data_IF_991353335829
#
_entry.id   IF_991353335829
#
_cell.length_a   1.000
_cell.length_b   1.000
_cell.length_c   1.000
_cell.angle_alpha   90.00
_cell.angle_beta   90.00
_cell.angle_gamma   90.00
#
_symmetry.space_group_name_H-M   'P 1'
#
loop_
_entity.id
_entity.type
_entity.pdbx_description
1 polymer ?
#
# COMPACT_ATOMS: atom_id res chain seq x y z
N UNK A 1 5.84 33.54 -23.74
CA UNK A 1 6.81 32.39 -23.38
C UNK A 1 6.01 31.27 -23.52
N UNK A 2 6.90 30.39 -23.96
CA UNK A 2 6.62 29.36 -24.86
C UNK A 2 6.00 28.10 -22.83
N UNK A 3 5.10 27.50 -23.13
CA UNK A 3 4.08 26.77 -22.39
C UNK A 3 5.05 25.44 -21.84
N UNK A 4 4.76 25.63 -20.38
CA UNK A 4 6.04 24.80 -19.86
C UNK A 4 4.65 23.69 -19.33
N UNK A 5 5.07 21.98 -19.48
CA UNK A 5 4.45 21.07 -18.73
C UNK A 5 5.55 20.38 -17.53
N UNK A 6 4.93 19.79 -16.48
CA UNK A 6 5.95 19.19 -15.45
C UNK A 6 5.07 17.54 -15.58
N UNK A 7 5.91 16.33 -15.62
CA UNK A 7 5.61 15.34 -15.44
C UNK A 7 6.72 14.67 -14.60
N UNK A 8 5.76 13.31 -13.98
CA UNK A 8 6.23 12.44 -13.40
C UNK A 8 6.79 11.45 -14.04
N UNK A 9 7.69 10.87 -13.70
CA UNK A 9 8.89 10.62 -14.81
C UNK A 9 9.50 9.77 -14.20
N UNK A 10 9.19 7.95 -14.46
CA UNK A 10 9.42 6.86 -14.17
C UNK A 10 11.15 6.45 -14.93
N UNK A 11 11.36 7.13 -16.35
CA UNK A 11 12.24 6.51 -17.23
C UNK A 11 11.93 5.34 -18.15
N UNK A 12 10.42 5.53 -17.51
CA UNK A 12 10.15 3.64 -18.83
C UNK A 12 9.25 4.37 -20.28
N UNK A 13 8.97 3.47 -21.10
CA UNK A 13 8.47 3.71 -22.28
C UNK A 13 7.62 4.90 -22.44
N UNK A 14 6.59 4.51 -21.27
CA UNK A 14 5.11 5.82 -21.68
C UNK A 14 5.42 7.12 -20.94
N UNK A 15 6.11 7.25 -19.70
CA UNK A 15 6.41 8.29 -19.73
C UNK A 15 7.64 9.04 -20.73
N UNK A 16 8.25 8.06 -21.17
CA UNK A 16 9.44 8.86 -22.03
C UNK A 16 8.35 9.23 -23.63
N UNK A 17 7.82 8.48 -23.86
CA UNK A 17 6.71 8.33 -24.86
C UNK A 17 6.17 10.09 -24.75
N UNK A 18 5.54 10.45 -23.51
CA UNK A 18 4.85 11.50 -22.84
C UNK A 18 5.58 12.72 -22.77
N UNK A 19 7.18 12.74 -22.87
CA UNK A 19 7.89 14.01 -22.75
C UNK A 19 8.12 14.15 -24.11
N UNK A 20 8.21 13.56 -25.17
CA UNK A 20 8.47 13.63 -26.28
C UNK A 20 6.95 14.13 -27.18
N UNK A 21 5.90 13.66 -26.66
CA UNK A 21 4.48 14.34 -27.13
C UNK A 21 4.55 15.12 -26.50
N UNK A 22 4.53 15.90 -25.41
CA UNK A 22 4.12 17.43 -24.75
C UNK A 22 5.28 18.26 -25.61
N UNK A 23 6.79 17.64 -25.87
CA UNK A 23 7.34 18.58 -27.10
C UNK A 23 6.67 19.11 -28.11
N UNK A 24 6.41 17.79 -28.68
CA UNK A 24 5.90 18.11 -30.26
C UNK A 24 4.55 18.47 -30.69
N UNK A 25 3.67 18.30 -29.86
CA UNK A 25 1.87 18.12 -30.20
C UNK A 25 1.63 19.33 -29.58
N UNK A 26 2.25 19.65 -28.30
CA UNK A 26 1.82 21.04 -27.76
C UNK A 26 3.12 22.06 -27.55
N UNK A 27 3.82 21.61 -28.25
CA UNK A 27 4.90 22.58 -27.87
C UNK A 27 5.40 23.15 -26.98
N UNK A 28 5.61 22.50 -25.88
CA UNK A 28 5.82 22.36 -24.29
C UNK A 28 7.54 22.46 -24.01
N UNK A 29 7.89 22.86 -23.04
CA UNK A 29 8.84 23.21 -22.49
C UNK A 29 8.56 21.75 -21.46
N UNK A 30 9.18 20.86 -21.22
CA UNK A 30 8.98 19.86 -19.96
C UNK A 30 9.76 19.57 -19.13
N UNK A 31 9.29 19.85 -17.71
CA UNK A 31 10.20 19.54 -17.10
C UNK A 31 9.37 17.74 -16.01
N UNK A 32 10.48 17.46 -15.63
CA UNK A 32 10.40 16.25 -14.74
C UNK A 32 10.59 15.69 -13.69
N UNK A 33 9.96 15.24 -12.99
CA UNK A 33 10.28 14.73 -11.24
C UNK A 33 10.10 13.30 -11.00
N UNK A 34 11.30 12.63 -10.81
CA UNK A 34 11.47 11.42 -10.25
C UNK A 34 11.83 11.38 -8.81
N UNK A 35 10.67 10.73 -8.10
CA UNK A 35 10.56 10.61 -6.40
C UNK A 35 10.66 9.11 -5.95
N UNK A 36 11.91 8.80 -5.43
CA UNK A 36 12.51 8.16 -4.47
C UNK A 36 11.65 7.85 -3.23
N UNK A 37 10.69 6.29 -3.86
CA UNK A 37 9.40 5.87 -2.54
C UNK A 37 10.09 4.05 -1.93
N UNK A 38 11.53 3.80 -2.72
CA UNK A 38 12.14 2.88 -2.14
C UNK A 38 12.28 1.90 -3.57
N UNK A 39 11.83 2.36 -4.86
CA UNK A 39 12.00 1.00 -5.69
C UNK A 39 13.18 0.88 -6.27
N UNK A 40 14.22 1.28 -5.61
CA UNK A 40 15.76 1.31 -5.73
C UNK A 40 15.60 1.18 -7.54
N UNK A 41 15.67 2.17 -7.79
CA UNK A 41 15.92 2.48 -9.17
C UNK A 41 17.62 3.23 -9.25
N UNK A 42 18.15 2.90 -10.40
CA UNK A 42 19.12 4.21 -11.17
C UNK A 42 18.78 5.22 -11.58
N UNK A 43 18.92 6.17 -10.16
CA UNK A 43 18.39 7.78 -10.77
C UNK A 43 19.24 8.38 -11.49
N UNK A 44 20.71 7.98 -11.38
CA UNK A 44 21.75 8.88 -12.64
C UNK A 44 21.52 8.12 -13.72
N UNK A 45 20.89 6.74 -14.23
CA UNK A 45 20.31 6.35 -15.45
C UNK A 45 19.09 7.51 -15.56
N UNK A 46 18.17 7.48 -15.11
CA UNK A 46 17.05 8.00 -15.17
C UNK A 46 17.16 9.48 -15.53
N UNK A 47 17.88 10.31 -14.76
CA UNK A 47 18.68 11.30 -15.56
C UNK A 47 19.23 11.89 -16.26
N UNK A 48 19.97 11.12 -16.97
CA UNK A 48 20.51 10.79 -17.72
C UNK A 48 19.77 10.52 -19.27
N UNK A 49 18.97 9.59 -19.08
CA UNK A 49 17.76 9.50 -20.37
C UNK A 49 16.53 10.88 -20.21
N UNK A 50 16.61 11.35 -18.95
CA UNK A 50 15.40 13.24 -19.23
C UNK A 50 16.46 13.96 -19.87
N UNK A 51 17.72 13.96 -19.42
CA UNK A 51 18.30 15.20 -20.85
C UNK A 51 18.67 14.61 -21.95
N UNK A 52 18.77 13.52 -22.27
CA UNK A 52 18.89 12.82 -23.33
C UNK A 52 17.31 13.30 -24.63
N UNK A 53 16.06 13.45 -23.84
CA UNK A 53 14.93 13.47 -24.07
C UNK A 53 14.69 14.73 -24.57
N UNK A 54 15.78 15.80 -23.99
CA UNK A 54 15.53 17.21 -24.54
C UNK A 54 14.69 17.85 -22.99
N UNK A 55 14.86 17.12 -22.25
CA UNK A 55 13.68 17.57 -20.83
C UNK A 55 14.85 19.15 -20.31
N UNK A 56 13.45 20.08 -20.23
CA UNK A 56 14.58 21.49 -19.91
C UNK A 56 15.31 21.54 -18.21
N UNK A 57 14.45 20.34 -17.25
CA UNK A 57 15.13 20.20 -15.66
C UNK A 57 14.74 18.96 -15.51
N UNK A 58 14.99 18.20 -14.93
CA UNK A 58 14.70 17.48 -13.90
C UNK A 58 15.31 17.01 -12.72
N UNK A 59 14.35 16.46 -11.58
CA UNK A 59 14.40 16.59 -10.43
C UNK A 59 14.06 15.28 -9.85
N UNK A 60 15.82 14.66 -8.75
CA UNK A 60 14.99 13.53 -7.95
C UNK A 60 14.85 13.80 -6.47
N UNK A 61 13.91 13.11 -6.23
CA UNK A 61 13.44 13.99 -5.10
C UNK A 61 13.73 12.72 -3.96
N UNK A 62 14.21 12.23 -3.11
CA UNK A 62 14.18 11.41 -2.04
C UNK A 62 13.09 11.47 -1.17
N UNK A 63 12.06 10.74 -1.23
CA UNK A 63 10.75 10.70 -0.42
C UNK A 63 11.05 9.84 0.42
N UNK A 64 11.30 8.79 0.79
CA UNK A 64 11.42 7.41 1.38
C UNK A 64 10.82 7.55 2.84
N UNK A 65 11.86 8.36 3.82
CA UNK A 65 11.37 8.86 5.19
C UNK A 65 10.08 9.50 5.46
N UNK A 66 9.81 9.93 4.57
CA UNK A 66 8.18 10.81 4.34
C UNK A 66 6.81 9.72 4.00
N UNK A 67 7.05 8.87 3.07
CA UNK A 67 6.98 7.67 2.48
C UNK A 67 6.20 6.73 3.72
N UNK A 68 7.55 6.32 4.77
CA UNK A 68 7.35 5.31 5.73
C UNK A 68 6.43 6.24 7.08
N UNK A 69 6.55 7.80 7.28
CA UNK A 69 5.99 7.92 8.52
C UNK A 69 4.68 8.95 8.14
N UNK A 70 4.18 9.35 6.73
CA UNK A 70 3.21 10.21 6.91
C UNK A 70 2.32 9.06 5.60
N UNK A 71 2.75 7.67 5.67
CA UNK A 71 1.56 7.24 4.29
C UNK A 71 1.78 5.81 5.07
N UNK A 72 2.44 4.37 5.10
CA UNK A 72 3.14 3.06 5.77
C UNK A 72 2.14 3.31 7.61
N UNK A 73 3.00 4.22 7.96
CA UNK A 73 2.19 4.27 9.44
C UNK A 73 1.19 4.48 9.52
N UNK A 74 0.20 5.04 8.94
CA UNK A 74 -0.95 5.62 8.87
C UNK A 74 -1.61 4.24 8.60
N UNK A 75 -1.14 4.01 7.42
CA UNK A 75 -1.70 2.26 7.14
C UNK A 75 -1.95 1.11 8.08
N UNK A 76 -0.84 1.26 8.69
CA UNK A 76 -0.36 0.49 10.09
C UNK A 76 -1.31 0.48 10.57
N UNK A 77 -1.72 1.74 11.28
CA UNK A 77 -2.11 1.83 12.09
C UNK A 77 -4.11 1.77 12.18
N UNK A 78 -4.35 1.95 10.58
CA UNK A 78 -5.83 1.07 9.93
C UNK A 78 -5.75 -0.28 9.36
N UNK A 79 -5.01 -0.53 9.97
CA UNK A 79 -4.50 -2.38 9.02
C UNK A 79 -5.18 -2.54 7.77
N UNK A 80 -4.55 -1.61 7.36
CA UNK A 80 -4.97 -0.96 6.08
C UNK A 80 -4.86 -2.35 4.83
N UNK A 81 -6.03 -2.88 4.80
CA UNK A 81 -5.80 -4.13 3.32
C UNK A 81 -7.25 -3.98 2.75
N UNK A 82 -6.93 -3.98 1.20
CA UNK A 82 -8.02 -3.36 0.45
C UNK A 82 -8.56 -4.69 -0.39
N UNK A 83 -10.28 -5.55 0.10
CA UNK A 83 -10.37 -6.32 0.41
C UNK A 83 -9.99 -7.62 0.99
N UNK A 84 -9.50 -7.46 2.13
CA UNK A 84 -8.43 -7.88 2.56
C UNK A 84 -7.31 -8.71 2.57
N UNK A 85 -6.99 -8.20 1.40
CA UNK A 85 -5.63 -8.47 0.93
C UNK A 85 -4.37 -7.30 0.46
N UNK A 86 -5.01 -6.56 -0.48
CA UNK A 86 -3.93 -5.77 -0.60
C UNK A 86 -3.55 -4.96 0.18
N UNK A 87 -2.23 -4.50 1.16
CA UNK A 87 -1.39 -3.50 1.33
C UNK A 87 -1.48 -2.03 1.26
N UNK A 88 -1.82 -1.73 0.07
CA UNK A 88 -2.32 -0.72 -0.39
C UNK A 88 -0.50 0.37 -1.26
N UNK A 89 0.78 -0.67 -1.43
CA UNK A 89 1.84 -0.20 -1.49
C UNK A 89 1.52 0.61 -2.32
N UNK A 90 1.50 0.75 -3.88
CA UNK A 90 0.97 1.56 -5.10
C UNK A 90 0.14 2.83 -4.49
N UNK A 91 -0.98 2.61 -3.80
CA UNK A 91 -1.97 3.35 -3.68
C UNK A 91 -1.55 4.04 -2.62
N UNK A 92 -0.32 3.70 -2.16
CA UNK A 92 -0.14 5.24 -0.52
C UNK A 92 1.22 5.97 -1.34
N UNK A 93 2.12 5.04 -2.20
CA UNK A 93 2.91 5.97 -2.89
C UNK A 93 2.37 7.09 -3.83
N UNK A 94 1.24 6.73 -4.34
CA UNK A 94 0.99 8.04 -5.75
C UNK A 94 0.18 9.42 -4.95
N UNK A 95 -0.58 9.44 -4.08
CA UNK A 95 -0.74 10.79 -3.70
C UNK A 95 0.70 11.66 -3.32
N UNK A 96 1.95 11.06 -2.70
CA UNK A 96 2.66 11.63 -2.38
C UNK A 96 3.89 11.93 -3.41
N UNK A 97 3.63 11.26 -4.57
CA UNK A 97 4.32 11.21 -5.72
C UNK A 97 3.97 12.67 -6.57
N UNK A 98 2.28 12.30 -6.62
CA UNK A 98 1.61 13.61 -7.00
C UNK A 98 2.03 15.44 -6.47
N UNK A 99 2.07 14.77 -4.62
CA UNK A 99 2.16 16.36 -3.85
C UNK A 99 3.51 16.75 -4.20
N UNK A 100 4.58 15.97 -4.49
CA UNK A 100 6.09 15.94 -4.64
C UNK A 100 6.01 17.02 -6.32
N UNK A 101 5.42 16.25 -6.79
CA UNK A 101 5.03 16.87 -8.27
C UNK A 101 4.65 18.31 -8.01
N UNK A 102 3.38 18.48 -7.35
CA UNK A 102 2.67 19.97 -7.23
C UNK A 102 3.89 20.66 -6.46
N UNK A 103 4.79 20.75 -5.69
CA UNK A 103 6.00 21.49 -5.33
C UNK A 103 6.91 21.99 -6.41
N UNK A 104 7.07 21.09 -7.02
CA UNK A 104 7.99 21.34 -8.26
C UNK A 104 7.49 22.07 -9.13
N UNK A 105 6.26 21.82 -9.30
CA UNK A 105 4.77 22.42 -10.68
C UNK A 105 4.90 24.04 -10.03
N UNK A 106 4.86 23.83 -9.25
CA UNK A 106 4.98 25.84 -7.97
C UNK A 106 6.12 26.64 -8.33
N UNK A 107 7.36 25.65 -8.05
CA UNK A 107 8.71 26.88 -8.18
C UNK A 107 8.88 26.98 -9.53
N UNK A 108 8.84 25.91 -10.36
CA UNK A 108 8.89 25.98 -11.83
C UNK A 108 7.82 26.94 -12.53
N UNK A 109 6.97 27.52 -11.78
CA UNK A 109 6.03 27.96 -12.42
C UNK A 109 5.25 27.38 -14.04
N UNK A 110 4.72 25.92 -13.79
CA UNK A 110 4.36 25.40 -15.12
C UNK A 110 2.94 26.08 -15.22
N UNK A 111 2.55 25.77 -16.72
CA UNK A 111 0.94 25.79 -17.27
C UNK A 111 0.36 24.54 -17.49
N UNK A 112 0.66 23.71 -17.11
CA UNK A 112 0.40 22.13 -17.09
C UNK A 112 1.04 20.97 -16.43
N UNK A 113 0.28 20.15 -15.79
CA UNK A 113 0.40 18.44 -15.18
C UNK A 113 0.77 17.77 -15.96
N UNK A 114 1.11 16.82 -15.83
CA UNK A 114 1.30 15.53 -16.73
C UNK A 114 1.60 14.08 -16.07
N UNK A 115 1.38 12.87 -16.36
CA UNK A 115 1.76 11.58 -16.12
C UNK A 115 1.24 11.06 -17.44
N UNK A 116 2.06 9.50 -17.25
CA UNK A 116 1.65 8.52 -18.51
C UNK A 116 1.12 7.23 -18.14
N UNK A 117 -0.18 7.24 -17.26
CA UNK A 117 -1.04 5.88 -16.71
C UNK A 117 -1.76 6.07 -17.72
N UNK A 118 -2.02 4.51 -18.04
CA UNK A 118 -3.15 4.36 -19.00
C UNK A 118 -4.40 4.35 -17.98
N UNK A 119 -5.44 4.14 -19.16
CA UNK A 119 -7.07 4.46 -18.61
C UNK A 119 -7.44 2.84 -18.41
N UNK A 120 -6.80 2.11 -18.23
CA UNK A 120 -6.45 0.71 -17.44
C UNK A 120 -6.87 0.42 -16.19
N UNK A 121 -5.57 1.37 -15.68
CA UNK A 121 -5.39 1.34 -14.44
C UNK A 121 -5.73 1.77 -13.30
N UNK A 122 -5.45 1.61 -12.04
CA UNK A 122 -6.07 2.80 -11.20
C UNK A 122 -4.89 4.26 -10.57
N UNK A 123 -3.61 3.95 -11.16
CA UNK A 123 -2.90 4.84 -11.52
C UNK A 123 -3.41 6.46 -11.66
N UNK A 124 -3.97 6.22 -12.84
CA UNK A 124 -4.54 7.59 -13.15
C UNK A 124 -5.58 8.07 -12.64
N UNK A 125 -6.20 7.36 -11.83
CA UNK A 125 -7.04 8.16 -10.84
C UNK A 125 -6.64 8.44 -10.00
N UNK A 126 -5.86 8.09 -9.27
CA UNK A 126 -4.45 8.46 -8.04
C UNK A 126 -4.17 9.86 -8.20
N UNK A 127 -3.68 9.50 -9.68
CA UNK A 127 -2.67 10.64 -10.05
C UNK A 127 -4.10 12.00 -10.28
N UNK A 128 -5.21 11.80 -11.02
CA UNK A 128 -5.58 13.24 -11.43
C UNK A 128 -6.34 13.45 -10.26
N UNK A 129 -6.69 12.85 -9.42
CA UNK A 129 -7.28 13.59 -7.82
C UNK A 129 -6.79 14.04 -7.18
N UNK A 130 -4.95 13.40 -6.58
CA UNK A 130 -4.51 14.36 -5.99
C UNK A 130 -3.49 15.21 -6.63
N UNK A 131 -3.67 15.28 -7.35
CA UNK A 131 -3.09 16.79 -8.78
C UNK A 131 -4.41 17.43 -8.63
N UNK A 132 -5.40 17.23 -8.88
CA UNK A 132 -6.64 18.13 -8.64
C UNK A 132 -6.94 18.57 -7.06
N UNK A 133 -6.25 17.93 -6.49
CA UNK A 133 -6.67 18.41 -5.20
C UNK A 133 -5.69 19.43 -4.63
N UNK A 134 -4.67 19.62 -5.34
CA UNK A 134 -3.96 20.73 -5.09
C UNK A 134 -3.21 21.13 -6.25
N UNK A 135 -4.20 21.44 -7.45
CA UNK A 135 -3.73 22.77 -8.51
C UNK A 135 -5.27 22.48 -9.59
N UNK A 136 -5.68 23.44 -9.86
CA UNK A 136 -6.47 24.33 -10.97
C UNK A 136 -6.12 23.69 -12.61
N UNK A 137 -4.25 23.55 -12.49
CA UNK A 137 -3.95 23.18 -13.63
C UNK A 137 -4.19 21.92 -14.73
N UNK A 138 -4.44 22.30 -15.87
CA UNK A 138 -4.98 21.09 -16.52
C UNK A 138 -3.59 19.80 -16.74
N UNK A 139 -4.67 18.83 -16.95
CA UNK A 139 -4.01 17.45 -16.72
C UNK A 139 -3.40 16.96 -18.06
N UNK A 140 -2.42 16.88 -18.87
CA UNK A 140 -2.51 15.99 -20.06
C UNK A 140 -1.73 14.66 -19.94
N UNK A 141 -2.81 13.37 -20.34
CA UNK A 141 -2.25 12.21 -20.24
C UNK A 141 -2.50 11.53 -21.30
N UNK A 142 -1.84 11.60 -22.40
CA UNK A 142 -1.67 11.44 -23.75
C UNK A 142 -1.77 9.52 -23.80
N UNK A 143 -1.35 8.97 -22.66
CA UNK A 143 -1.32 7.20 -23.11
C UNK A 143 -2.88 6.49 -22.25
N UNK A 144 -3.40 7.56 -21.81
CA UNK A 144 -5.28 7.57 -21.75
C UNK A 144 -5.73 8.13 -22.70
N UNK A 145 -5.92 9.61 -22.93
CA UNK A 145 -6.80 10.10 -23.82
C UNK A 145 -6.20 9.90 -25.17
N UNK A 146 -5.28 9.55 -25.71
CA UNK A 146 -5.50 8.76 -27.25
C UNK A 146 -5.25 7.28 -27.18
N UNK A 147 -5.84 6.27 -26.19
CA UNK A 147 -5.94 4.73 -26.13
C UNK A 147 -4.38 4.49 -26.70
N UNK A 148 -3.37 4.81 -26.31
CA UNK A 148 -2.70 4.07 -26.74
C UNK A 148 -1.99 3.19 -25.92
N UNK A 149 -1.95 1.92 -26.99
CA UNK A 149 -1.49 0.36 -26.41
C UNK A 149 0.17 0.19 -26.83
N UNK A 150 0.66 -0.74 -26.26
CA UNK A 150 2.06 -1.10 -25.92
C UNK A 150 3.18 -0.92 -27.31
N UNK A 151 2.14 -1.54 -27.73
CA UNK A 151 2.78 -1.84 -29.45
C UNK A 151 2.54 -0.11 -30.41
N UNK A 152 1.24 0.31 -30.20
CA UNK A 152 1.30 2.17 -30.34
C UNK A 152 2.67 2.87 -29.71
N UNK A 153 2.73 2.66 -28.49
CA UNK A 153 4.25 3.46 -28.03
C UNK A 153 5.54 3.35 -27.82
N UNK A 154 5.56 1.85 -28.49
CA UNK A 154 6.56 1.22 -29.22
C UNK A 154 7.21 1.92 -30.71
N UNK A 155 6.11 1.82 -31.36
CA UNK A 155 6.17 2.59 -33.05
C UNK A 155 6.58 3.54 -32.67
N UNK A 156 5.96 4.76 -31.91
CA UNK A 156 6.09 6.27 -31.74
C UNK A 156 7.68 6.40 -31.31
N UNK A 157 7.90 5.29 -29.94
CA UNK A 157 9.32 5.94 -29.62
C UNK A 157 10.14 5.47 -30.68
N UNK A 158 9.96 4.36 -31.51
CA UNK A 158 10.90 4.01 -32.56
C UNK A 158 11.26 5.23 -33.35
N UNK A 159 9.78 5.79 -34.05
CA UNK A 159 9.72 7.36 -34.72
C UNK A 159 10.74 8.42 -33.85
N UNK A 160 10.80 8.00 -32.74
CA UNK A 160 11.47 9.58 -32.06
C UNK A 160 12.80 9.09 -31.53
N UNK A 161 13.17 8.29 -32.17
CA UNK A 161 14.61 8.01 -31.56
C UNK A 161 15.04 7.38 -29.91
N UNK A 162 13.58 7.34 -29.09
CA UNK A 162 13.89 6.81 -27.95
C UNK A 162 14.61 5.20 -27.61
N UNK A 163 15.87 5.39 -27.14
CA UNK A 163 15.53 3.85 -26.66
C UNK A 163 14.97 3.44 -25.46
N UNK A 164 14.89 2.31 -25.89
CA UNK A 164 13.79 1.40 -24.66
C UNK A 164 15.12 0.08 -24.63
N UNK A 165 15.22 0.39 -23.57
CA UNK A 165 15.95 -1.24 -22.70
C UNK A 165 14.66 -2.34 -21.91
N UNK A 166 15.49 -3.10 -22.63
CA UNK A 166 13.90 -4.56 -22.19
C UNK A 166 12.38 -4.49 -22.33
N UNK A 167 12.11 -4.67 -24.21
CA UNK A 167 11.49 -4.19 -24.92
C UNK A 167 10.25 -5.39 -24.88
N UNK A 168 11.64 -6.23 -24.18
CA UNK A 168 10.52 -7.84 -23.77
C UNK A 168 10.75 -8.22 -22.07
N UNK A 169 10.06 -7.40 -21.45
CA UNK A 169 9.54 -7.81 -19.83
C UNK A 169 8.70 -8.51 -19.91
N UNK A 170 8.54 -9.80 -19.08
CA UNK A 170 7.59 -11.18 -18.83
C UNK A 170 6.39 -10.41 -18.12
N UNK A 171 6.49 -9.35 -16.99
CA UNK A 171 5.77 -8.63 -16.24
C UNK A 171 5.82 -7.35 -16.11
N UNK A 172 4.44 -6.42 -15.73
CA UNK A 172 4.62 -5.10 -15.29
C UNK A 172 4.93 -5.30 -13.77
N UNK A 173 5.87 -4.34 -13.47
CA UNK A 173 6.69 -4.13 -12.52
C UNK A 173 6.45 -3.02 -11.35
N UNK A 174 5.62 -2.78 -10.54
CA UNK A 174 5.79 -1.45 -9.46
C UNK A 174 6.12 -1.49 -8.10
N UNK A 175 7.07 -0.71 -7.72
CA UNK A 175 7.79 -1.63 -6.23
C UNK A 175 8.11 -0.18 -5.67
N UNK A 176 8.00 -0.33 -4.38
CA UNK A 176 8.51 0.92 -2.92
C UNK A 176 8.60 0.21 -1.79
N UNK A 177 9.07 0.98 -1.20
CA UNK A 177 9.49 0.35 0.60
C UNK A 177 8.51 -0.39 0.96
N UNK A 178 7.18 -0.37 0.44
CA UNK A 178 6.28 -1.15 1.10
C UNK A 178 5.42 -2.45 0.66
N UNK A 179 5.95 -2.56 -0.55
CA UNK A 179 5.73 -3.94 -1.47
C UNK A 179 6.01 -3.75 -2.90
N UNK A 180 6.06 -4.76 -3.54
CA UNK A 180 6.02 -5.06 -4.94
C UNK A 180 4.90 -5.92 -5.65
N UNK A 181 3.95 -4.90 -6.64
CA UNK A 181 3.78 -5.57 -7.27
C UNK A 181 3.71 -6.34 -9.08
N UNK A 182 2.98 -7.15 -9.26
CA UNK A 182 3.82 -8.24 -10.72
C UNK A 182 2.62 -8.42 -11.01
N UNK A 183 2.18 -7.94 -12.50
CA UNK A 183 1.16 -7.80 -13.17
C UNK A 183 1.10 -7.94 -14.81
N UNK A 184 0.47 -8.69 -16.03
CA UNK A 184 0.99 -9.30 -17.05
C UNK A 184 1.79 -10.38 -17.42
N UNK A 185 1.43 -10.53 -18.55
CA UNK A 185 2.13 -11.66 -19.32
C UNK A 185 1.67 -12.89 -19.16
N UNK A 186 2.00 -14.23 -18.52
CA UNK A 186 1.21 -15.46 -17.99
C UNK A 186 0.35 -15.28 -16.76
N UNK A 187 0.38 -13.63 -16.12
CA UNK A 187 -0.48 -13.54 -15.12
C UNK A 187 -2.03 -13.46 -15.66
N UNK A 188 -2.11 -12.89 -16.59
CA UNK A 188 -3.32 -12.69 -16.97
C UNK A 188 -4.35 -13.64 -16.96
N UNK A 189 -3.77 -14.82 -17.49
CA UNK A 189 -4.22 -16.15 -17.42
C UNK A 189 -4.83 -16.41 -15.77
N UNK A 190 -5.98 -16.46 -15.10
CA UNK A 190 -6.08 -16.65 -13.72
C UNK A 190 -5.73 -18.09 -13.22
N UNK A 191 -5.89 -19.16 -14.14
CA UNK A 191 -5.59 -20.54 -13.86
C UNK A 191 -3.90 -20.91 -14.04
N UNK A 192 -2.90 -19.64 -14.30
CA UNK A 192 -1.68 -19.97 -14.33
C UNK A 192 -1.05 -19.83 -13.08
N UNK A 193 -0.41 -20.67 -12.29
CA UNK A 193 0.51 -20.61 -11.06
C UNK A 193 1.35 -19.38 -11.16
N UNK A 194 1.70 -18.72 -11.09
CA UNK A 194 2.74 -17.47 -10.97
C UNK A 194 4.19 -18.58 -11.00
N UNK A 195 5.46 -17.63 -12.21
CA UNK A 195 6.22 -18.53 -12.03
C UNK A 195 7.00 -18.40 -10.79
N UNK A 196 8.32 -19.11 -10.67
CA UNK A 196 9.09 -18.69 -9.14
C UNK A 196 9.97 -17.27 -9.58
N UNK A 197 10.39 -17.44 -11.03
CA UNK A 197 11.28 -16.06 -11.46
C UNK A 197 10.48 -14.87 -11.37
N UNK A 198 9.57 -14.68 -11.23
CA UNK A 198 8.11 -13.58 -10.93
C UNK A 198 8.91 -12.97 -9.33
N UNK A 199 8.94 -13.76 -8.83
CA UNK A 199 9.57 -13.37 -7.39
C UNK A 199 11.02 -12.69 -6.80
N UNK A 200 10.84 -11.54 -6.38
CA UNK A 200 12.24 -11.15 -5.78
C UNK A 200 12.64 -11.01 -4.58
N UNK A 201 11.47 -10.54 -3.72
CA UNK A 201 11.87 -10.32 -2.55
C UNK A 201 11.29 -12.04 -1.74
N UNK A 202 10.37 -12.54 -1.96
CA UNK A 202 10.13 -13.76 -1.53
C UNK A 202 10.61 -15.08 -2.07
N UNK A 203 11.73 -16.03 -1.01
CA UNK A 203 11.78 -17.17 -1.25
C UNK A 203 10.62 -18.08 -2.02
N UNK A 204 10.71 -18.72 -2.37
CA UNK A 204 9.57 -19.86 -2.91
C UNK A 204 10.60 -21.30 -2.62
N UNK A 205 11.88 -21.69 -3.09
CA UNK A 205 12.57 -22.48 -2.59
C UNK A 205 13.43 -22.47 -1.64
N UNK A 206 14.01 -23.39 -1.39
CA UNK A 206 15.00 -23.67 -0.56
C UNK A 206 15.10 -22.41 1.05
N UNK A 207 13.65 -22.86 1.48
CA UNK A 207 13.27 -22.27 2.61
C UNK A 207 14.06 -23.06 3.71
N UNK A 208 14.70 -22.15 4.45
CA UNK A 208 15.34 -22.76 6.24
C UNK A 208 13.88 -23.28 6.68
N UNK A 209 14.83 -24.40 7.08
CA UNK A 209 14.33 -25.69 8.48
C UNK A 209 14.05 -25.14 9.58
N UNK A 210 14.87 -24.30 10.59
CA UNK A 210 14.33 -23.77 11.31
C UNK A 210 13.85 -22.30 11.67
N UNK A 211 12.76 -22.44 12.38
CA UNK A 211 11.67 -21.25 12.66
C UNK A 211 12.40 -19.58 13.23
N UNK A 212 12.06 -18.61 12.33
CA UNK A 212 12.52 -17.27 13.20
C UNK A 212 11.36 -16.90 13.40
N UNK A 213 11.62 -16.06 14.53
CA UNK A 213 10.92 -14.99 15.50
C UNK A 213 11.27 -13.83 15.31
N UNK A 214 10.30 -12.91 14.76
CA UNK A 214 9.95 -11.87 15.49
C UNK A 214 9.70 -11.04 16.38
N UNK A 215 10.17 -10.45 17.16
CA UNK A 215 9.51 -9.74 18.15
C UNK A 215 9.42 -8.08 18.05
N UNK A 216 8.35 -7.68 17.37
CA UNK A 216 8.24 -6.07 17.11
C UNK A 216 7.39 -5.25 18.49
N UNK A 217 7.92 -4.39 18.42
CA UNK A 217 7.82 -3.31 20.08
C UNK A 217 7.01 -2.57 18.95
N UNK A 218 5.71 -1.87 19.74
CA UNK A 218 4.68 -0.70 18.78
C UNK A 218 4.78 0.09 20.25
N UNK A 219 4.76 1.20 19.77
CA UNK A 219 4.40 2.41 20.82
C UNK A 219 3.17 3.46 20.00
N UNK A 220 2.02 3.45 20.75
CA UNK A 220 0.66 4.26 19.94
C UNK A 220 0.50 3.73 18.33
N UNK A 221 0.75 2.31 18.13
CA UNK A 221 0.17 1.37 16.74
C UNK A 221 1.77 1.84 15.70
N UNK A 222 3.11 2.84 16.17
CA UNK A 222 3.82 2.99 15.44
C UNK A 222 4.92 1.75 16.04
N UNK A 223 5.37 0.83 14.47
CA UNK A 223 6.83 -0.05 14.82
C UNK A 223 8.19 0.70 15.64
N UNK A 224 8.38 0.08 16.37
CA UNK A 224 9.46 0.95 16.55
C UNK A 224 10.92 0.29 16.82
N UNK A 225 10.81 -1.07 17.15
CA UNK A 225 11.81 -2.13 17.08
C UNK A 225 11.46 -3.30 16.72
N UNK A 226 12.74 -4.31 16.22
CA UNK A 226 12.59 -5.82 15.91
C UNK A 226 13.71 -6.13 16.53
N UNK A 227 13.40 -7.30 17.58
CA UNK A 227 13.68 -8.24 18.56
C UNK A 227 15.06 -7.26 19.57
N UNK A 228 14.61 -6.20 20.58
CA UNK A 228 15.18 -5.22 21.08
C UNK A 228 15.76 -4.13 20.67
N UNK A 229 15.84 -4.74 19.03
CA UNK A 229 17.05 -3.36 18.14
C UNK A 229 16.01 -2.30 18.01
N UNK A 230 16.20 -0.95 18.26
CA UNK A 230 15.58 0.49 17.78
C UNK A 230 16.29 0.35 16.17
N UNK A 231 15.24 0.60 15.81
CA UNK A 231 15.75 0.73 13.80
C UNK A 231 14.97 2.70 13.81
N UNK A 232 15.90 3.01 13.13
CA UNK A 232 14.70 4.20 11.91
C UNK A 232 13.79 3.79 11.13
N UNK A 233 12.89 4.60 10.70
CA UNK A 233 11.42 3.71 10.05
C UNK A 233 12.10 3.03 9.24
N UNK A 234 12.74 3.39 8.24
CA UNK A 234 12.98 2.97 6.47
C UNK A 234 14.43 1.36 6.50
N UNK A 235 14.76 1.31 7.53
CA UNK A 235 15.64 0.54 8.27
C UNK A 235 14.51 -0.65 8.95
N UNK A 236 14.14 -0.30 9.25
CA UNK A 236 12.99 -1.32 10.42
C UNK A 236 11.97 -2.09 8.98
N UNK A 237 11.53 -0.97 8.11
CA UNK A 237 10.68 -1.91 6.78
C UNK A 237 11.84 -2.55 6.04
N UNK A 238 12.84 -2.54 5.66
CA UNK A 238 13.61 -3.44 4.92
C UNK A 238 14.22 -4.32 5.37
N UNK A 239 14.27 -4.37 7.03
CA UNK A 239 14.95 -5.28 7.52
C UNK A 239 13.94 -6.67 7.54
N UNK A 240 12.21 -6.22 8.10
CA UNK A 240 11.47 -7.12 7.85
C UNK A 240 11.20 -7.58 6.66
N UNK A 241 11.42 -6.95 5.53
CA UNK A 241 11.06 -7.26 4.07
C UNK A 241 12.36 -8.31 3.96
N UNK A 242 13.28 -8.07 4.16
CA UNK A 242 14.50 -8.87 3.74
C UNK A 242 14.44 -10.54 4.89
N UNK A 243 14.33 -10.30 6.17
CA UNK A 243 13.93 -11.44 6.79
C UNK A 243 12.60 -12.16 6.73
N UNK A 244 11.88 -11.52 6.56
CA UNK A 244 9.96 -12.52 6.40
C UNK A 244 10.37 -12.91 4.63
N UNK A 245 10.72 -12.24 4.03
CA UNK A 245 10.61 -12.59 2.69
C UNK A 245 11.74 -14.36 2.21
N UNK A 246 13.33 -13.73 3.42
CA UNK A 246 13.85 -15.40 3.11
C UNK A 246 13.14 -16.55 3.67
N UNK A 247 11.88 -16.33 4.30
CA UNK A 247 11.27 -17.64 5.34
C UNK A 247 9.79 -17.47 4.24
N UNK A 248 9.65 -16.85 3.21
CA UNK A 248 8.62 -17.44 2.43
C UNK A 248 7.01 -16.89 2.58
N UNK A 249 7.71 -15.65 3.31
CA UNK A 249 6.55 -14.76 4.04
C UNK A 249 6.36 -13.57 2.76
N UNK A 250 4.74 -13.13 2.39
CA UNK A 250 4.72 -12.03 1.77
C UNK A 250 4.32 -12.24 0.64
N UNK A 251 4.20 -13.24 -0.05
CA UNK A 251 3.57 -13.68 -1.38
C UNK A 251 1.62 -13.29 -1.11
N UNK A 252 1.00 -12.49 -1.79
CA UNK A 252 -0.32 -12.45 -2.24
C UNK A 252 -0.69 -12.65 -3.75
N UNK A 253 -1.74 -13.73 -4.06
CA UNK A 253 -1.68 -13.88 -5.41
C UNK A 253 -3.52 -13.85 -5.18
N UNK A 254 -4.62 -12.43 -6.14
CA UNK A 254 -5.42 -11.54 -5.81
C UNK A 254 -6.40 -11.63 -6.71
N UNK A 255 -7.61 -11.54 -6.99
CA UNK A 255 -8.44 -11.00 -7.75
C UNK A 255 -8.34 -9.92 -7.22
N UNK A 256 -8.52 -8.16 -7.34
CA UNK A 256 -9.30 -7.40 -7.26
C UNK A 256 -10.16 -6.80 -7.77
N UNK A 257 -11.01 -5.95 -7.47
CA UNK A 257 -11.94 -4.89 -8.31
C UNK A 257 -11.11 -3.50 -8.65
N UNK A 258 -10.39 -2.83 -10.08
CA UNK A 258 -10.08 -1.97 -9.98
C UNK A 258 -11.53 -1.07 -10.02
N UNK A 259 -11.10 0.32 -9.58
CA UNK A 259 -11.95 1.37 -9.47
C UNK A 259 -12.45 1.78 -10.69
N UNK A 260 -11.90 1.52 -11.68
CA UNK A 260 -12.42 1.77 -12.93
C UNK A 260 -13.44 0.58 -13.22
N UNK A 261 -13.55 -0.67 -12.82
CA UNK A 261 -14.84 -1.78 -12.79
C UNK A 261 -14.27 -2.95 -13.57
N UNK A 262 -13.07 -2.85 -13.11
CA UNK A 262 -12.11 -3.87 -14.08
C UNK A 262 -11.61 -4.68 -12.94
N UNK A 263 -12.08 -6.08 -13.17
CA UNK A 263 -11.41 -7.29 -12.73
C UNK A 263 -9.75 -7.83 -13.09
N UNK A 264 -9.27 -7.93 -12.05
CA UNK A 264 -7.66 -7.77 -12.54
C UNK A 264 -6.96 -8.87 -11.05
N UNK A 265 -6.25 -9.70 -12.10
CA UNK A 265 -5.24 -10.28 -11.13
C UNK A 265 -4.10 -9.73 -10.95
N UNK A 266 -3.81 -9.55 -9.36
CA UNK A 266 -2.20 -9.05 -9.03
C UNK A 266 -1.84 -9.77 -8.36
N UNK A 267 -0.43 -9.82 -8.50
CA UNK A 267 0.28 -10.52 -7.75
C UNK A 267 1.48 -9.79 -7.00
N UNK A 268 1.35 -9.66 -5.65
CA UNK A 268 2.37 -9.05 -4.80
C UNK A 268 3.19 -10.03 -3.80
N UNK A 269 4.53 -8.93 -3.47
CA UNK A 269 5.29 -9.13 -2.48
C UNK A 269 5.40 -8.24 -1.32
N UNK A 270 5.16 -8.58 -0.07
CA UNK A 270 4.39 -7.50 0.89
C UNK A 270 5.30 -8.58 1.92
N UNK A 271 6.57 -8.39 2.10
CA UNK A 271 6.81 -9.33 3.36
C UNK A 271 6.36 -8.49 4.97
N UNK A 272 6.92 -7.06 4.65
CA UNK A 272 6.81 -6.26 6.06
C UNK A 272 5.35 -5.70 5.98
N UNK A 273 4.74 -6.04 5.41
CA UNK A 273 3.36 -5.25 5.25
C UNK A 273 2.72 -6.18 6.07
N UNK A 274 3.02 -7.73 5.58
CA UNK A 274 2.26 -9.05 6.30
C UNK A 274 2.36 -9.14 7.18
N UNK A 275 3.60 -8.92 7.74
CA UNK A 275 4.09 -9.13 9.49
C UNK A 275 3.70 -7.83 10.21
N UNK A 276 4.04 -6.32 9.87
CA UNK A 276 3.28 -5.59 10.48
C UNK A 276 1.90 -5.34 10.90
N UNK A 277 0.93 -5.28 9.76
CA UNK A 277 -0.17 -5.53 9.77
C UNK A 277 -0.75 -6.44 10.73
N UNK A 278 -0.47 -7.92 10.73
CA UNK A 278 -0.68 -8.90 11.30
C UNK A 278 -0.40 -8.60 12.73
N UNK A 279 0.64 -8.26 13.25
CA UNK A 279 1.24 -7.92 14.63
C UNK A 279 0.43 -6.93 15.22
N UNK A 280 -0.29 -5.69 14.09
CA UNK A 280 -0.59 -4.77 14.87
C UNK A 280 -1.92 -4.76 15.34
N UNK A 281 -2.55 -5.57 14.33
CA UNK A 281 -3.98 -5.80 14.48
C UNK A 281 -4.19 -6.72 15.76
N UNK A 282 -3.01 -7.99 15.98
CA UNK A 282 -3.05 -8.81 17.39
C UNK A 282 -2.82 -7.66 18.53
N UNK A 283 -1.97 -6.87 18.14
CA UNK A 283 -1.97 -6.07 19.75
C UNK A 283 -3.16 -5.51 20.35
N UNK A 284 -3.61 -4.75 18.98
CA UNK A 284 -5.03 -3.89 19.31
C UNK A 284 -6.11 -4.83 20.03
N UNK A 285 -6.31 -5.96 19.30
CA UNK A 285 -6.95 -6.88 19.85
C UNK A 285 -6.88 -7.17 21.53
N UNK A 286 -5.77 -6.84 21.96
CA UNK A 286 -5.65 -7.13 23.14
C UNK A 286 -5.97 -5.59 24.22
N UNK A 287 -5.81 -4.51 23.84
CA UNK A 287 -6.17 -3.60 24.23
C UNK A 287 -7.14 -2.50 24.02
N UNK A 288 -7.99 -2.91 22.96
CA UNK A 288 -9.46 -2.29 22.66
C UNK A 288 -10.34 -3.20 23.19
N UNK A 289 -11.68 -2.27 23.33
CA UNK A 289 -12.43 -2.92 24.35
C UNK A 289 -13.03 -4.01 22.66
N UNK A 290 -14.33 -4.58 23.31
CA UNK A 290 -14.71 -5.31 22.29
C UNK A 290 -15.54 -4.32 21.19
N UNK A 291 -16.12 -3.11 21.67
CA UNK A 291 -16.85 -1.84 20.90
C UNK A 291 -16.08 -1.13 20.16
N UNK A 292 -14.54 -0.98 20.62
CA UNK A 292 -13.98 -0.29 19.84
C UNK A 292 -13.09 -1.36 18.63
N UNK A 293 -13.03 -2.46 19.13
CA UNK A 293 -12.83 -3.88 17.82
C UNK A 293 -13.55 -4.18 16.88
N UNK A 294 -14.59 -3.87 17.20
CA UNK A 294 -16.15 -3.89 16.01
C UNK A 294 -16.23 -3.17 15.13
N UNK A 295 -16.12 -1.81 16.18
CA UNK A 295 -16.44 0.05 14.86
C UNK A 295 -15.31 -0.21 14.45
N UNK A 296 -13.68 0.20 14.77
CA UNK A 296 -12.57 0.17 13.81
C UNK A 296 -12.61 -0.76 12.77
N UNK A 297 -13.04 -2.44 12.77
CA UNK A 297 -13.15 -3.02 11.62
C UNK A 297 -13.93 -1.76 10.41
N UNK A 298 -14.90 -1.37 10.70
CA UNK A 298 -15.37 -0.78 9.90
C UNK A 298 -14.95 0.62 8.81
N UNK A 299 -14.41 0.97 9.69
CA UNK A 299 -13.13 2.46 9.68
C UNK A 299 -12.47 1.85 8.86
N UNK A 300 -11.26 0.86 9.43
CA UNK A 300 -10.45 0.48 8.37
C UNK A 300 -10.74 -0.15 7.63
N UNK A 301 -11.44 -0.72 6.91
CA UNK A 301 -12.67 -0.60 5.62
C UNK A 301 -12.47 0.39 4.86
N UNK A 302 -13.34 1.23 5.63
CA UNK A 302 -13.47 2.24 4.30
C UNK A 302 -12.52 3.08 4.07
N UNK A 303 -11.29 3.32 5.43
CA UNK A 303 -9.71 3.74 5.28
C UNK A 303 -9.26 3.31 4.48
N UNK A 304 -8.98 1.82 3.73
CA UNK A 304 -8.49 1.33 2.59
C UNK A 304 -9.09 1.60 1.19
N UNK A 305 -10.29 1.35 1.48
CA UNK A 305 -11.20 1.11 0.38
C UNK A 305 -10.89 3.24 -0.37
N UNK A 306 -10.90 4.23 0.67
CA UNK A 306 -10.86 5.52 0.13
C UNK A 306 -9.03 5.77 -0.55
N UNK A 307 -8.19 5.45 -0.12
CA UNK A 307 -7.26 5.07 -0.23
C UNK A 307 -6.45 4.37 -1.82
N UNK A 308 -7.51 3.20 -1.46
CA UNK A 308 -7.38 2.86 -3.00
C UNK A 308 -7.80 2.93 -3.83
N UNK A 309 -9.08 4.44 -3.69
CA UNK A 309 -9.94 4.70 -4.99
C UNK A 309 -9.52 6.04 -5.34
N UNK A 310 -8.28 6.46 -4.65
CA UNK A 310 -6.89 7.63 -4.82
C UNK A 310 -7.47 8.89 -4.12
N UNK A 311 -8.20 8.62 -3.21
CA UNK A 311 -9.25 9.80 -2.22
C UNK A 311 -8.54 10.04 -1.41
N UNK A 312 -7.38 10.00 -1.56
CA UNK A 312 -6.17 10.45 0.15
C UNK A 312 -6.35 11.59 0.61
N UNK A 313 -7.38 12.80 0.08
CA UNK A 313 -7.15 13.97 0.21
C UNK A 313 -9.34 14.41 0.45
N UNK A 314 -9.58 13.44 0.78
CA UNK A 314 -11.21 12.59 1.06
C UNK A 314 -11.34 13.34 2.57
N UNK A 315 -12.33 14.43 2.63
CA UNK A 315 -12.54 15.07 4.05
C UNK A 315 -13.33 13.42 4.93
N UNK A 316 -13.48 12.62 4.21
CA UNK A 316 -14.14 11.43 5.61
C UNK A 316 -12.80 11.22 5.84
N UNK A 317 -11.86 10.40 5.29
CA UNK A 317 -10.42 9.63 5.11
C UNK A 317 -9.42 10.53 6.60
N UNK A 318 -9.81 12.11 6.19
CA UNK A 318 -9.23 12.88 7.14
C UNK A 318 -9.51 13.01 8.83
N UNK A 319 -11.33 12.38 8.82
CA UNK A 319 -12.44 12.47 9.79
C UNK A 319 -11.99 11.20 10.31
N UNK A 320 -11.72 10.03 9.64
CA UNK A 320 -11.17 8.59 9.66
C UNK A 320 -9.92 8.41 10.40
N UNK A 321 -8.73 9.19 10.02
CA UNK A 321 -7.27 9.28 10.63
C UNK A 321 -7.33 9.87 11.69
N UNK A 322 -8.51 11.10 11.81
CA UNK A 322 -8.34 10.95 13.57
C UNK A 322 -9.03 10.01 14.78
N UNK A 323 -10.23 9.47 14.03
CA UNK A 323 -10.75 8.23 14.58
C UNK A 323 -9.62 7.14 15.26
N UNK A 324 -8.31 6.71 13.98
CA UNK A 324 -8.09 5.90 14.03
C UNK A 324 -6.62 6.28 15.01
N UNK A 325 -6.28 7.29 14.48
CA UNK A 325 -5.25 8.15 15.92
C UNK A 325 -5.90 8.24 17.10
N UNK A 326 -7.00 8.11 17.62
CA UNK A 326 -7.45 8.38 19.14
C UNK A 326 -7.84 7.00 19.52
N UNK A 327 -7.57 5.74 18.63
CA UNK A 327 -7.77 4.55 19.29
C UNK A 327 -6.24 4.08 19.63
N UNK A 328 -5.52 4.36 18.89
CA UNK A 328 -3.79 4.11 18.77
C UNK A 328 -3.16 4.46 20.30
N UNK A 329 -3.64 5.57 20.86
CA UNK A 329 -3.04 6.01 21.90
C UNK A 329 -2.78 4.79 23.52
N UNK A 330 -3.55 3.36 23.35
CA UNK A 330 -3.02 2.33 24.10
C UNK A 330 -2.72 1.29 23.78
N UNK A 331 -2.13 1.22 21.84
CA UNK A 331 -1.81 0.43 21.51
C UNK A 331 -0.17 0.17 21.30
N UNK A 332 0.32 0.01 22.22
CA UNK A 332 1.41 -0.56 22.73
C UNK A 332 2.31 -1.37 23.72
N UNK A 333 2.82 -1.98 23.11
CA UNK A 333 3.35 -3.21 23.91
C UNK A 333 4.26 -4.04 22.72
N UNK A 334 4.52 -5.45 22.89
CA UNK A 334 5.27 -6.32 21.84
C UNK A 334 4.82 -7.54 21.55
N UNK A 335 4.57 -7.79 20.29
CA UNK A 335 4.02 -8.66 19.44
C UNK A 335 5.16 -9.51 19.10
N UNK A 336 5.34 -11.05 19.09
CA UNK A 336 6.21 -12.41 18.73
C UNK A 336 5.65 -12.98 17.67
N UNK A 337 6.19 -12.85 16.42
CA UNK A 337 5.62 -13.71 15.59
C UNK A 337 6.84 -14.49 15.25
N UNK A 338 6.40 -16.23 14.49
CA UNK A 338 7.01 -17.30 13.96
C UNK A 338 6.69 -16.80 12.69
N UNK A 339 7.76 -17.20 11.66
CA UNK A 339 7.90 -17.56 10.43
C UNK A 339 8.56 -19.15 10.43
N UNK A 340 8.10 -19.58 9.73
CA UNK A 340 8.44 -20.93 8.86
C UNK A 340 7.75 -21.23 7.65
N UNK A 341 8.30 -21.51 6.44
CA UNK A 341 8.00 -22.40 5.36
C UNK A 341 6.81 -21.52 4.75
N UNK A 342 6.77 -20.07 4.62
CA UNK A 342 5.76 -19.56 4.26
C UNK A 342 4.71 -18.66 5.21
N UNK A 343 4.80 -19.76 6.47
CA UNK A 343 3.45 -19.45 7.40
C UNK A 343 4.21 -18.38 8.60
N UNK A 344 3.19 -17.46 8.36
CA UNK A 344 3.09 -16.52 9.65
C UNK A 344 2.43 -16.68 11.12
N UNK A 345 2.59 -16.57 12.27
CA UNK A 345 1.70 -16.74 13.10
C UNK A 345 2.24 -15.89 14.19
N UNK A 346 1.40 -14.79 14.89
CA UNK A 346 1.52 -14.30 16.23
C UNK A 346 1.91 -15.59 17.51
N UNK A 347 2.48 -15.65 18.18
CA UNK A 347 2.77 -16.88 19.24
C UNK A 347 3.37 -16.24 20.52
N UNK A 348 3.04 -14.82 20.59
CA UNK A 348 3.21 -14.28 22.16
C UNK A 348 2.53 -12.82 22.14
N UNK A 349 2.26 -12.12 22.93
CA UNK A 349 1.97 -10.72 22.67
C UNK A 349 1.78 -9.73 24.10
N UNK A 350 2.66 -8.76 24.73
CA UNK A 350 2.48 -8.19 25.77
C UNK A 350 2.21 -6.86 25.94
N UNK A 351 1.45 -6.14 26.46
CA UNK A 351 1.42 -4.45 26.91
C UNK A 351 0.67 -4.63 28.30
N UNK A 352 1.26 -3.26 28.84
CA UNK A 352 1.02 -2.57 29.64
C UNK A 352 -0.51 -2.00 29.97
N UNK A 353 -1.38 -1.59 28.71
CA UNK A 353 -2.71 -1.93 28.52
C UNK A 353 -3.83 -2.81 28.27
N UNK A 354 -2.92 -3.88 28.33
CA UNK A 354 -4.11 -5.43 27.94
C UNK A 354 -5.07 -5.38 28.69
N UNK A 355 -6.09 -5.63 28.31
CA UNK A 355 -7.87 -6.09 28.89
C UNK A 355 -7.90 -7.57 29.46
N UNK A 356 -6.60 -8.27 28.77
CA UNK A 356 -6.55 -9.65 29.00
C UNK A 356 -6.37 -9.58 30.42
N UNK A 357 -7.13 -10.49 31.27
CA UNK A 357 -6.75 -11.01 32.50
C UNK A 357 -6.86 -12.34 32.67
N UNK A 358 -5.74 -13.03 32.96
CA UNK A 358 -5.60 -14.35 33.29
C UNK A 358 -6.35 -14.91 34.64
N UNK A 359 -6.77 -14.15 35.53
CA UNK A 359 -7.62 -14.27 36.74
C UNK A 359 -8.67 -14.36 36.51
N UNK A 360 -9.45 -13.67 35.67
CA UNK A 360 -11.04 -13.87 35.30
C UNK A 360 -11.02 -14.58 33.49
N UNK A 361 -9.94 -14.95 32.86
CA UNK A 361 -10.27 -15.95 31.72
C UNK A 361 -10.00 -17.54 32.19
N UNK A 362 -9.30 -17.71 32.82
CA UNK A 362 -8.90 -18.98 33.23
C UNK A 362 -9.90 -19.72 33.26
N UNK A 363 -10.40 -21.08 32.97
CA UNK A 363 -11.09 -22.14 33.50
C UNK A 363 -10.42 -23.32 34.66
N UNK A 364 -9.17 -22.40 35.17
CA UNK A 364 -8.75 -23.28 36.54
C UNK A 364 -9.96 -23.13 37.93
N UNK A 365 -9.38 -23.68 38.56
CA UNK A 365 -9.84 -23.34 40.08
C UNK A 365 -9.20 -21.78 40.41
N UNK A 366 -9.95 -20.96 40.82
CA UNK A 366 -9.95 -19.42 41.63
C UNK A 366 -10.17 -18.77 40.54
N UNK A 367 -10.35 -18.42 39.46
CA UNK A 367 -10.98 -17.81 38.31
C UNK A 367 -11.89 -16.67 39.19
N UNK A 368 -11.87 -15.64 39.00
CA UNK A 368 -12.41 -13.99 39.47
C UNK A 368 -13.53 -14.18 38.74
N UNK A 369 -14.20 -14.26 37.79
CA UNK A 369 -15.31 -14.32 37.22
C UNK A 369 -16.29 -15.23 37.74
N UNK A 370 -17.53 -14.55 38.28
CA UNK A 370 -18.76 -14.78 38.39
C UNK A 370 -19.53 -15.19 37.54
N UNK A 371 -19.40 -16.91 37.41
CA UNK A 371 -20.42 -17.93 36.24
C UNK A 371 -21.98 -17.53 36.69
N UNK A 372 -22.43 -17.13 37.66
CA UNK A 372 -23.67 -16.88 38.06
C UNK A 372 -24.59 -15.46 37.45
N UNK A 373 -23.74 -14.79 37.45
CA UNK A 373 -24.07 -13.54 36.12
C UNK A 373 -24.13 -13.91 35.04
N UNK A 374 -23.84 -15.02 34.42
CA UNK A 374 -24.17 -15.20 32.80
C UNK A 374 -25.52 -15.41 32.53
N UNK A 375 -26.15 -16.12 33.62
CA UNK A 375 -27.89 -16.58 33.17
C UNK A 375 -28.46 -15.01 32.93
N UNK A 376 -28.68 -14.36 33.90
CA UNK A 376 -29.28 -13.07 33.86
C UNK A 376 -28.56 -12.18 32.99
N UNK A 377 -27.68 -12.38 32.06
CA UNK A 377 -27.10 -11.89 31.13
C UNK A 377 -27.94 -12.52 29.65
N UNK A 378 -27.38 -13.58 29.98
CA UNK A 378 -27.89 -14.49 28.11
C UNK A 378 -29.94 -14.32 28.43
N UNK A 379 -30.10 -14.19 29.06
CA UNK A 379 -31.93 -14.02 29.38
C UNK A 379 -32.59 -12.77 29.12
N UNK A 380 -31.61 -12.00 29.00
CA UNK A 380 -31.65 -10.24 28.72
C UNK A 380 -30.90 -10.15 27.17
N UNK A 381 -29.98 -10.67 26.53
CA UNK A 381 -29.37 -10.45 25.75
C UNK A 381 -30.02 -11.03 24.81
N UNK A 382 -30.72 -12.07 24.80
CA UNK A 382 -31.07 -13.03 23.93
C UNK A 382 -33.17 -12.99 23.92
N UNK A 383 -33.51 -11.85 24.34
CA UNK A 383 -34.75 -12.04 24.47
C UNK A 383 -35.64 -11.26 23.55
N UNK A 384 -35.62 -10.35 23.10
CA UNK A 384 -35.68 -10.13 21.13
C UNK A 384 -36.06 -10.91 20.36
N UNK A 385 -34.54 -12.08 20.30
CA UNK A 385 -34.65 -12.77 19.30
C UNK A 385 -35.41 -14.22 19.43
N UNK A 386 -35.35 -14.66 20.77
CA UNK A 386 -36.42 -15.90 21.84
C UNK A 386 -37.78 -15.40 21.23
N UNK A 387 -38.37 -13.85 21.33
CA UNK A 387 -39.74 -13.74 20.80
C UNK A 387 -39.88 -13.66 19.81
N UNK A 388 -38.99 -12.81 18.72
CA UNK A 388 -39.03 -12.89 17.43
C UNK A 388 -39.43 -14.80 16.96
N UNK A 389 -38.35 -15.65 17.33
CA UNK A 389 -38.46 -16.77 16.94
C UNK A 389 -39.99 -17.56 17.14
N UNK A 390 -40.55 -17.28 18.59
CA UNK A 390 -41.71 -17.83 18.89
C UNK A 390 -42.65 -17.49 18.24
N UNK A 391 -42.84 -16.26 17.90
CA UNK A 391 -44.02 -15.68 16.72
C UNK A 391 -43.46 -16.40 15.55
N UNK A 392 -42.81 -16.61 14.82
CA UNK A 392 -42.26 -17.26 13.84
C UNK A 392 -42.89 -18.87 13.75
N UNK A 393 -42.72 -19.43 14.61
CA UNK A 393 -43.23 -21.05 15.10
C UNK A 393 -44.57 -20.76 15.04
N UNK A 394 -45.41 -20.25 15.05
CA UNK A 394 -46.80 -20.16 16.18
C UNK A 394 -47.66 -19.93 14.04
N UNK A 395 -46.61 -19.77 13.15
CA UNK A 395 -47.39 -19.75 11.71
C UNK A 395 -47.10 -21.67 11.24
#
# INVERSE_FOLDING_TARGET
MKQKAILAFSGGLDTSVVVKYLQEKHNMDVVTVTVDVGQNDNYKKISAKAKKLGVKKHYNIDAKKEFVVDYIFPAIKANALYQKKYCLATALARPLIAQKVLQIAKKEKVTSLAHGCSGKGNDQVRFDLSLHAGSNLPIIAPIRDLNLDRTEELKFAKKHGIKIENVAKKFSIDQNLWGRAIEGGVLENPNNEPPDDAFIWVKTKNLPNKPLYLTIKFEKGIPMAVNGKSMNPIKLINYINKKAGSYGVGIIDHIEDRVVGIKSREVYETPAAACLIEAHSDLEKMVHTKHETKFKSLVDDEWSWLVYSGLWEDPLKNALDMFIQQTQKRVSGTVKLKLFKGSLRVVGRQSKYSLYSHEIATYGKGSKFDQKLAKGFVELWGMQSTEANKLQRKK
#
